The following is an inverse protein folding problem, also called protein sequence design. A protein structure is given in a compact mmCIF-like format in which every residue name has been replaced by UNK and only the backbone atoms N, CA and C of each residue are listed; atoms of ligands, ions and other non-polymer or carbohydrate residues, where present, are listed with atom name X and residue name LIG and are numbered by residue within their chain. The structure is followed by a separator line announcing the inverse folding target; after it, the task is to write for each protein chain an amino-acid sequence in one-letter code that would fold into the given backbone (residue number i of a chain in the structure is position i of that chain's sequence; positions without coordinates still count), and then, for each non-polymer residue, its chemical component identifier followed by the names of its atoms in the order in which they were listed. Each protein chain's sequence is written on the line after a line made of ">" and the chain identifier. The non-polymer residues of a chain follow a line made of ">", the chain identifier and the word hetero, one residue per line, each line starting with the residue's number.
data_IF_518356713342
#
_entry.id   IF_518356713342
#
_cell.length_a   1.000
_cell.length_b   1.000
_cell.length_c   1.000
_cell.angle_alpha   90.00
_cell.angle_beta   90.00
_cell.angle_gamma   90.00
#
_symmetry.space_group_name_H-M   'P 1'
#
loop_
_entity.id
_entity.type
_entity.pdbx_description
1 polymer ?
#
# COMPACT_ATOMS: atom_id res chain seq x y z
N UNK A 1 26.00 51.21 -17.75
CA UNK A 1 26.20 50.97 -16.20
C UNK A 1 24.97 49.36 -16.31
N UNK A 2 25.90 48.06 -16.59
CA UNK A 2 25.33 47.45 -17.13
C UNK A 2 25.74 45.88 -15.62
N UNK A 3 24.52 45.72 -15.38
CA UNK A 3 24.00 44.65 -14.08
C UNK A 3 24.20 43.42 -15.01
N UNK A 4 25.01 42.74 -14.65
CA UNK A 4 25.24 41.24 -15.43
C UNK A 4 24.87 40.56 -13.75
N UNK A 5 23.23 39.75 -14.22
CA UNK A 5 23.01 39.54 -12.51
C UNK A 5 22.31 37.84 -13.49
N UNK A 6 24.09 37.31 -13.73
CA UNK A 6 24.40 35.89 -13.75
C UNK A 6 24.77 35.57 -12.70
N UNK A 7 24.21 34.42 -12.32
CA UNK A 7 24.92 32.87 -11.62
C UNK A 7 24.40 32.48 -10.53
N UNK A 8 22.94 32.85 -9.96
CA UNK A 8 21.83 31.95 -8.94
C UNK A 8 20.94 30.63 -9.44
N UNK A 9 21.38 30.29 -11.01
CA UNK A 9 20.86 29.05 -10.95
C UNK A 9 21.48 27.76 -10.96
N UNK A 10 22.58 27.47 -9.94
CA UNK A 10 23.31 26.29 -10.21
C UNK A 10 22.81 25.07 -9.12
N UNK A 11 22.15 24.44 -10.09
CA UNK A 11 21.92 22.75 -9.65
C UNK A 11 20.69 22.73 -8.44
N UNK A 12 19.54 22.24 -8.98
CA UNK A 12 19.13 21.09 -8.39
C UNK A 12 18.52 19.88 -9.43
N UNK A 13 19.17 19.99 -10.20
CA UNK A 13 18.94 18.83 -11.49
C UNK A 13 19.69 17.56 -10.45
N UNK A 14 19.15 17.07 -9.78
CA UNK A 14 19.46 15.68 -8.93
C UNK A 14 18.17 14.94 -7.90
N UNK A 15 16.73 14.89 -8.15
CA UNK A 15 16.26 14.43 -7.82
C UNK A 15 16.09 12.95 -9.30
N UNK A 16 17.09 12.06 -9.38
CA UNK A 16 17.49 11.13 -8.70
C UNK A 16 15.81 10.57 -9.01
N UNK A 17 16.22 8.97 -9.49
CA UNK A 17 15.03 7.91 -9.64
C UNK A 17 14.08 8.07 -9.07
N UNK A 18 12.79 8.41 -9.00
CA UNK A 18 11.79 7.97 -8.22
C UNK A 18 11.40 6.55 -8.12
N UNK A 19 12.04 5.85 -8.07
CA UNK A 19 12.03 3.94 -7.99
C UNK A 19 12.46 3.69 -6.80
N UNK A 20 12.96 4.53 -6.00
CA UNK A 20 13.11 4.35 -4.57
C UNK A 20 12.98 5.49 -3.34
N UNK A 21 12.24 6.39 -4.24
CA UNK A 21 11.11 7.07 -3.05
C UNK A 21 10.45 6.73 -2.20
N UNK A 22 10.27 5.79 -0.87
CA UNK A 22 8.86 5.43 -0.25
C UNK A 22 8.10 6.07 -0.33
N UNK A 23 6.72 6.36 -1.10
CA UNK A 23 5.66 7.21 -1.77
C UNK A 23 5.29 7.61 -0.35
N UNK A 24 5.15 9.16 -0.29
CA UNK A 24 4.60 9.51 1.04
C UNK A 24 3.28 9.27 0.93
N UNK A 25 2.52 9.33 2.49
CA UNK A 25 1.22 8.86 2.77
C UNK A 25 0.08 9.56 2.35
N UNK A 26 -0.59 9.29 1.17
CA UNK A 26 -1.44 9.87 0.61
C UNK A 26 -2.78 9.57 0.78
N UNK A 27 -3.68 9.21 2.17
CA UNK A 27 -4.46 9.00 2.54
C UNK A 27 -4.42 9.25 4.32
N UNK A 28 -5.89 9.22 4.72
CA UNK A 28 -6.05 10.03 6.02
C UNK A 28 -6.54 8.88 6.55
N UNK A 29 -7.58 8.17 6.58
CA UNK A 29 -8.19 6.94 6.57
C UNK A 29 -8.13 5.43 6.36
N UNK A 30 -8.01 4.61 6.96
CA UNK A 30 -7.97 3.08 7.05
C UNK A 30 -8.95 2.16 7.39
N UNK A 31 -9.86 1.70 6.35
CA UNK A 31 -11.12 1.10 6.94
C UNK A 31 -11.13 -0.45 6.12
N UNK A 32 -11.55 -1.37 6.87
CA UNK A 32 -11.62 -2.82 6.48
C UNK A 32 -13.22 -2.96 6.74
N UNK A 33 -13.06 -4.22 5.39
CA UNK A 33 -14.72 -4.16 4.82
C UNK A 33 -14.48 -5.79 4.82
N UNK A 34 -15.65 -6.47 5.50
CA UNK A 34 -15.31 -8.18 5.84
C UNK A 34 -16.62 -8.34 4.39
N UNK A 35 -16.09 -8.89 3.42
CA UNK A 35 -16.85 -9.63 2.49
C UNK A 35 -16.71 -11.21 2.39
N UNK A 36 -17.98 -11.99 2.09
CA UNK A 36 -18.00 -12.92 1.71
C UNK A 36 -18.17 -13.99 0.43
N UNK A 37 -17.21 -15.01 -0.08
CA UNK A 37 -17.59 -15.33 -1.75
C UNK A 37 -18.19 -16.14 -1.49
N UNK A 38 -18.67 -16.70 -2.78
CA UNK A 38 -19.91 -17.55 -2.86
C UNK A 38 -19.47 -18.60 -2.80
N UNK A 39 -18.09 -19.13 -2.16
CA UNK A 39 -17.74 -19.75 -2.04
C UNK A 39 -17.43 -19.99 -0.33
N UNK A 40 -18.41 -19.10 0.40
CA UNK A 40 -18.54 -19.13 1.56
C UNK A 40 -17.17 -18.42 2.70
N UNK A 41 -16.19 -18.33 1.64
CA UNK A 41 -14.86 -17.91 2.40
C UNK A 41 -14.81 -16.01 2.86
N UNK A 42 -14.64 -16.33 4.05
CA UNK A 42 -14.31 -14.93 4.36
C UNK A 42 -13.37 -14.18 4.32
N UNK A 43 -13.49 -12.80 3.52
CA UNK A 43 -12.28 -12.24 3.09
C UNK A 43 -12.25 -10.86 3.37
N UNK A 44 -11.31 -10.14 3.93
CA UNK A 44 -11.52 -8.52 4.37
C UNK A 44 -10.67 -7.67 2.97
N UNK A 45 -11.15 -7.04 2.55
CA UNK A 45 -10.73 -6.13 1.79
C UNK A 45 -10.67 -4.72 2.98
N UNK A 46 -9.56 -3.82 2.11
CA UNK A 46 -8.67 -2.57 2.78
C UNK A 46 -9.24 -1.34 2.13
N UNK A 47 -9.82 -0.50 2.94
CA UNK A 47 -9.61 0.44 2.09
C UNK A 47 -8.87 1.42 2.35
N UNK A 48 -8.45 2.82 1.62
CA UNK A 48 -7.66 3.95 1.41
C UNK A 48 -8.64 5.00 1.42
N UNK A 49 -8.87 5.98 2.22
CA UNK A 49 -10.00 6.90 2.37
C UNK A 49 -11.58 6.93 0.78
N UNK A 50 -12.27 5.28 1.86
CA UNK A 50 -13.21 5.14 1.12
C UNK A 50 -12.74 4.17 -0.51
N UNK A 51 -11.45 4.28 -0.98
CA UNK A 51 -11.01 3.80 -1.90
C UNK A 51 -10.95 2.02 -2.00
N UNK A 52 -11.11 1.34 -2.80
CA UNK A 52 -10.23 -0.07 -2.70
C UNK A 52 -8.98 -0.12 -3.03
N UNK A 53 -7.91 -0.98 -2.19
CA UNK A 53 -6.67 -0.95 -2.24
C UNK A 53 -6.76 -2.39 -3.12
N UNK A 54 -5.71 -1.92 -4.02
CA UNK A 54 -5.34 -2.99 -5.30
C UNK A 54 -4.16 -3.16 -5.17
N UNK A 55 -4.21 -4.43 -5.72
CA UNK A 55 -1.89 -5.29 -5.86
C UNK A 55 -1.76 -4.35 -6.93
N UNK A 56 -0.62 -4.26 -6.96
CA UNK A 56 0.22 -3.78 -7.83
C UNK A 56 -0.35 -4.45 -9.35
N UNK A 57 -0.77 -5.91 -9.91
CA UNK A 57 -1.32 -6.20 -10.84
C UNK A 57 -2.70 -5.60 -10.76
N UNK A 58 -3.11 -4.80 -10.42
CA UNK A 58 -4.48 -4.20 -10.44
C UNK A 58 -5.97 -4.72 -10.05
N UNK A 59 -5.46 -6.12 -9.48
CA UNK A 59 -6.61 -7.07 -8.61
C UNK A 59 -6.74 -6.45 -7.56
N UNK A 60 -8.20 -6.47 -6.92
CA UNK A 60 -8.27 -6.37 -5.77
C UNK A 60 -7.67 -6.94 -4.39
N UNK A 61 -7.02 -6.57 -2.88
CA UNK A 61 -6.24 -7.11 -2.34
C UNK A 61 -7.40 -7.72 -1.58
N UNK A 62 -7.65 -8.91 -1.56
CA UNK A 62 -8.12 -9.51 -0.81
C UNK A 62 -7.44 -10.89 0.37
N UNK A 63 -7.60 -10.27 1.85
CA UNK A 63 -6.86 -10.82 3.06
C UNK A 63 -8.03 -12.01 3.49
N UNK A 64 -7.59 -13.40 3.25
CA UNK A 64 -8.20 -14.45 3.60
C UNK A 64 -8.01 -14.20 5.22
N UNK A 65 -9.18 -14.56 5.99
CA UNK A 65 -9.56 -14.74 7.51
C UNK A 65 -9.01 -16.01 7.46
N UNK A 66 -7.94 -16.34 7.58
CA UNK A 66 -7.38 -18.21 8.38
C UNK A 66 -8.12 -17.79 9.58
N UNK A 67 -9.10 -18.76 9.93
CA UNK A 67 -9.04 -19.32 11.24
C UNK A 67 -8.43 -20.05 12.06
N UNK A 68 -8.21 -19.18 13.23
CA UNK A 68 -6.87 -19.88 13.73
C UNK A 68 -6.81 -21.23 14.01
N UNK A 69 -6.40 -22.62 13.31
CA UNK A 69 -6.54 -23.81 13.98
C UNK A 69 -5.79 -24.08 14.78
N UNK A 70 -6.52 -23.77 15.78
CA UNK A 70 -5.45 -24.62 17.52
C UNK A 70 -5.20 -25.78 17.51
N UNK A 71 -4.42 -25.96 16.52
CA UNK A 71 -3.35 -27.55 17.17
C UNK A 71 -2.50 -27.08 17.66
N UNK A 72 -2.51 -27.41 19.31
CA UNK A 72 -1.18 -27.72 20.79
C UNK A 72 -0.67 -26.20 20.73
N UNK A 73 -1.20 -25.04 21.20
CA UNK A 73 -0.60 -23.87 21.91
C UNK A 73 0.34 -23.50 20.89
N UNK A 74 0.88 -23.32 19.84
CA UNK A 74 1.62 -22.83 18.65
C UNK A 74 1.11 -21.95 17.93
N UNK A 75 0.75 -20.73 18.01
CA UNK A 75 0.54 -19.89 16.74
C UNK A 75 1.35 -20.01 15.49
N UNK A 76 0.74 -20.69 14.09
CA UNK A 76 0.95 -21.16 13.08
C UNK A 76 0.94 -20.17 12.00
N UNK A 77 0.84 -18.65 11.96
CA UNK A 77 0.59 -18.23 10.41
C UNK A 77 0.82 -18.77 9.73
N UNK A 78 0.53 -19.51 8.54
CA UNK A 78 0.33 -19.97 7.25
C UNK A 78 0.04 -18.90 6.12
N UNK A 79 0.54 -18.11 5.88
CA UNK A 79 0.32 -17.38 4.71
C UNK A 79 0.91 -18.27 3.21
N UNK A 80 -0.88 -18.54 2.74
CA UNK A 80 -0.87 -19.40 1.47
C UNK A 80 -0.39 -18.19 0.27
N UNK A 81 0.30 -17.99 -0.61
CA UNK A 81 0.73 -17.27 -1.52
C UNK A 81 -0.61 -17.48 -3.05
#
# INVERSE_FOLDING_TARGET
>A
MSTNLSFFCRRFISNQASALTKRQKFYKEVSVVNETDERGEQFHKILLDHRTLKTQGGQILKVLLLKPQYFGGKRKITSVY
#
